data_IF_930520310652
#
_entry.id   IF_930520310652
#
_cell.length_a   1.000
_cell.length_b   1.000
_cell.length_c   1.000
_cell.angle_alpha   90.00
_cell.angle_beta   90.00
_cell.angle_gamma   90.00
#
_symmetry.space_group_name_H-M   'P 1'
#
loop_
_entity.id
_entity.type
_entity.pdbx_description
1 polymer ?
#
# COMPACT_ATOMS: atom_id res chain seq x y z
N UNK A 1 -0.02 4.60 -19.80
CA UNK A 1 0.78 4.50 -18.16
C UNK A 1 1.42 4.87 -18.03
N UNK A 2 1.95 5.54 -17.42
CA UNK A 2 3.49 6.11 -17.22
C UNK A 2 4.09 5.38 -15.92
N UNK A 3 5.41 4.32 -16.26
CA UNK A 3 5.42 3.78 -15.49
C UNK A 3 6.35 4.32 -14.23
N UNK A 4 5.55 4.54 -13.22
CA UNK A 4 6.31 5.02 -12.02
C UNK A 4 8.17 4.98 -11.52
N UNK A 5 8.62 3.66 -11.98
CA UNK A 5 10.03 3.08 -11.38
C UNK A 5 10.36 3.25 -12.77
N UNK A 6 10.52 4.11 -13.99
CA UNK A 6 10.97 4.42 -14.82
C UNK A 6 12.47 5.20 -14.51
N UNK A 7 12.37 6.14 -13.36
CA UNK A 7 13.42 6.55 -12.68
C UNK A 7 12.85 7.19 -11.28
N UNK A 8 14.22 7.34 -10.48
CA UNK A 8 13.82 7.91 -8.88
C UNK A 8 13.06 9.85 -9.32
N UNK A 9 12.90 10.47 -10.44
CA UNK A 9 12.82 11.71 -10.55
C UNK A 9 10.80 11.44 -10.92
N UNK A 10 10.88 10.32 -11.79
CA UNK A 10 9.14 9.88 -12.14
C UNK A 10 9.03 9.85 -10.71
N UNK A 11 9.42 8.86 -10.08
CA UNK A 11 8.93 8.43 -8.72
C UNK A 11 8.68 9.43 -7.89
N UNK A 12 9.30 10.64 -7.48
CA UNK A 12 9.62 11.60 -6.45
C UNK A 12 8.21 12.41 -7.17
N UNK A 13 8.12 12.55 -8.43
CA UNK A 13 7.23 13.38 -9.13
C UNK A 13 5.79 13.10 -8.44
N UNK A 14 5.43 11.62 -8.53
CA UNK A 14 4.32 10.74 -8.55
C UNK A 14 4.11 10.79 -7.13
N UNK A 15 4.65 10.62 -6.25
CA UNK A 15 4.97 10.44 -4.71
C UNK A 15 4.62 12.10 -4.19
N UNK A 16 4.94 13.42 -5.00
CA UNK A 16 4.17 14.46 -4.67
C UNK A 16 3.20 14.90 -4.70
N UNK A 17 2.48 13.90 -5.93
CA UNK A 17 1.45 14.18 -6.29
C UNK A 17 -0.05 13.62 -6.22
N UNK A 18 0.48 12.58 -5.12
CA UNK A 18 -0.53 11.89 -4.43
C UNK A 18 -1.26 12.67 -3.46
N UNK A 19 -2.73 12.56 -3.53
CA UNK A 19 -3.51 13.61 -3.11
C UNK A 19 -4.60 13.11 -2.39
N UNK A 20 -4.97 11.61 -2.90
CA UNK A 20 -6.16 11.60 -2.22
C UNK A 20 -5.37 10.77 -0.88
N UNK A 21 -6.25 10.62 0.13
CA UNK A 21 -6.00 9.99 1.59
C UNK A 21 -5.12 9.12 1.55
N UNK A 22 -5.61 7.76 0.54
CA UNK A 22 -4.99 6.33 1.07
C UNK A 22 -3.94 5.97 -0.03
N UNK A 23 -3.53 6.53 -1.05
CA UNK A 23 -2.65 6.34 -2.26
C UNK A 23 -1.44 5.95 -1.33
N UNK A 24 -1.05 6.94 -0.42
CA UNK A 24 0.29 6.84 0.44
C UNK A 24 0.21 5.90 1.08
N UNK A 25 -0.90 5.39 2.03
CA UNK A 25 -0.73 4.50 2.83
C UNK A 25 -0.71 3.71 2.37
N UNK A 26 -1.78 2.75 1.37
CA UNK A 26 -1.76 1.61 0.22
C UNK A 26 -0.44 1.73 -0.18
N UNK A 27 0.59 2.56 -0.70
CA UNK A 27 1.91 1.95 -0.42
C UNK A 27 2.94 1.96 0.80
N UNK A 28 2.38 2.68 1.44
CA UNK A 28 3.51 1.95 2.97
C UNK A 28 3.11 0.61 2.94
N UNK A 29 1.87 0.38 3.44
CA UNK A 29 1.21 -0.97 3.86
C UNK A 29 2.23 -2.03 2.58
N UNK A 30 1.82 -1.99 1.30
CA UNK A 30 2.60 -2.97 0.30
C UNK A 30 3.69 -2.72 -0.05
N UNK A 31 4.67 -2.02 0.90
CA UNK A 31 5.95 -2.20 1.28
C UNK A 31 6.35 -2.41 2.16
N UNK A 32 5.19 -2.10 3.70
CA UNK A 32 5.99 -2.79 5.21
C UNK A 32 5.16 -4.38 4.22
N UNK A 33 4.38 -4.70 3.85
CA UNK A 33 4.02 -6.81 3.69
C UNK A 33 4.86 -6.88 2.81
N UNK A 34 5.43 -6.96 1.57
CA UNK A 34 5.75 -7.36 0.67
C UNK A 34 7.29 -7.39 0.39
N UNK A 35 8.05 -6.03 1.31
CA UNK A 35 9.52 -6.17 1.31
C UNK A 35 9.97 -6.41 2.76
N UNK A 36 9.22 -6.01 3.58
CA UNK A 36 10.12 -5.95 4.80
C UNK A 36 9.26 -6.97 5.49
N UNK A 37 8.01 -7.61 4.43
CA UNK A 37 7.36 -9.17 5.31
C UNK A 37 7.15 -8.71 6.93
N UNK A 38 6.64 -7.90 7.19
CA UNK A 38 5.75 -7.26 8.05
C UNK A 38 4.41 -7.43 8.55
N UNK A 39 3.99 -8.03 9.28
CA UNK A 39 2.53 -8.24 9.98
C UNK A 39 2.28 -7.31 10.09
N UNK A 40 1.11 -6.74 9.68
CA UNK A 40 0.31 -5.93 10.15
C UNK A 40 -0.31 -6.28 11.48
N UNK A 41 -0.30 -5.57 12.19
CA UNK A 41 -1.44 -6.19 13.55
C UNK A 41 -2.37 -5.45 13.89
N UNK A 42 -2.22 -4.51 13.53
CA UNK A 42 -3.02 -3.11 13.45
C UNK A 42 -3.28 -2.28 12.82
N UNK A 43 -3.96 -2.48 11.57
CA UNK A 43 -3.87 -1.14 10.31
C UNK A 43 -4.46 -0.16 11.27
N UNK A 44 -4.88 1.25 10.15
CA UNK A 44 -4.74 2.41 10.71
C UNK A 44 -7.02 2.34 10.88
N UNK A 45 -6.96 1.78 12.32
CA UNK A 45 -8.40 2.52 12.57
C UNK A 45 -8.69 3.35 13.41
N UNK A 46 -9.97 3.84 12.75
CA UNK A 46 -10.69 5.37 13.56
C UNK A 46 -10.31 5.33 15.09
N UNK A 47 -10.33 6.42 15.45
CA UNK A 47 -9.79 6.48 16.92
C UNK A 47 -10.86 5.99 18.02
N UNK A 48 -10.21 5.88 19.10
CA UNK A 48 -11.63 4.83 20.16
C UNK A 48 -12.73 5.28 20.42
N UNK A 49 -12.74 7.02 19.54
CA UNK A 49 -14.02 7.08 19.03
C UNK A 49 -14.87 7.72 17.71
N UNK A 50 -14.20 6.86 16.89
CA UNK A 50 -14.90 6.87 15.72
C UNK A 50 -13.66 8.25 14.75
N UNK A 51 -12.74 8.89 15.36
CA UNK A 51 -11.81 9.73 14.57
C UNK A 51 -11.05 9.53 13.45
N UNK A 52 -11.33 9.54 12.42
CA UNK A 52 -10.32 9.42 10.73
C UNK A 52 -9.37 10.36 11.34
N UNK A 53 -8.17 10.10 11.04
CA UNK A 53 -7.16 10.55 11.06
C UNK A 53 -5.70 9.77 12.01
N UNK A 54 -6.31 9.08 12.25
CA UNK A 54 -5.41 7.73 12.87
C UNK A 54 -4.45 7.34 12.03
N UNK A 55 -3.05 7.32 11.04
CA UNK A 55 -2.33 7.41 9.85
C UNK A 55 -1.11 5.99 10.72
N UNK A 56 -2.07 5.49 11.81
CA UNK A 56 -0.62 4.60 12.55
C UNK A 56 -0.62 3.28 11.98
N UNK A 57 0.52 2.75 11.89
CA UNK A 57 0.41 1.52 11.00
C UNK A 57 1.04 0.33 12.57
N UNK A 58 0.70 -0.41 13.18
CA UNK A 58 1.39 -1.19 13.85
C UNK A 58 1.80 -2.56 13.42
N UNK A 59 3.02 -2.73 13.09
CA UNK A 59 3.53 -4.08 12.47
C UNK A 59 4.26 -4.91 13.10
N UNK A 60 4.59 -6.18 13.68
CA UNK A 60 5.36 -7.32 13.69
C UNK A 60 6.31 -7.19 13.04
N UNK A 61 7.80 -7.92 12.83
CA UNK A 61 9.02 -8.29 11.96
C UNK A 61 7.98 -9.92 12.78
N UNK A 62 8.11 -10.35 11.47
CA UNK A 62 7.33 -12.02 11.53
C UNK A 62 8.99 -13.29 12.23
N UNK A 63 9.79 -12.65 11.99
CA UNK A 63 10.97 -13.50 12.35
C UNK A 63 11.65 -13.58 13.90
N UNK A 64 11.76 -11.30 13.78
CA UNK A 64 12.40 -11.45 15.03
C UNK A 64 11.02 -11.34 16.44
N UNK A 65 9.76 -10.98 16.16
CA UNK A 65 8.62 -10.33 17.05
C UNK A 65 8.76 -8.91 17.51
N UNK A 66 9.90 -8.17 16.52
CA UNK A 66 10.14 -6.75 17.00
C UNK A 66 8.59 -5.71 16.64
N UNK A 67 8.34 -4.78 17.21
CA UNK A 67 7.29 -3.59 16.68
C UNK A 67 7.96 -2.63 16.64
N UNK A 68 6.92 -2.21 15.53
CA UNK A 68 7.44 -0.70 14.49
C UNK A 68 6.03 -0.57 14.13
N UNK A 69 5.74 1.02 14.89
CA UNK A 69 4.95 1.82 14.33
C UNK A 69 4.92 2.49 13.19
N UNK A 70 4.18 2.61 12.19
CA UNK A 70 4.47 3.81 10.81
C UNK A 70 3.23 4.86 11.13
N UNK A 71 3.64 5.73 11.54
CA UNK A 71 2.63 7.36 11.07
C UNK A 71 3.03 7.72 9.55
N UNK A 72 1.99 7.78 9.04
CA UNK A 72 1.99 7.85 7.83
C UNK A 72 1.01 9.60 7.52
N UNK A 73 1.86 10.31 6.85
CA UNK A 73 1.08 11.65 6.55
C UNK A 73 1.50 12.47 5.06
N UNK A 74 0.56 13.16 5.28
CA UNK A 74 0.44 13.72 3.80
C UNK A 74 1.24 15.44 3.57
N UNK A 75 1.67 15.40 2.95
CA UNK A 75 2.15 17.09 3.24
C UNK A 75 3.49 17.24 3.71
N UNK A 76 3.75 18.15 3.78
CA UNK A 76 5.19 18.77 5.07
C UNK A 76 5.08 18.16 6.26
N UNK A 77 6.15 18.24 6.82
CA UNK A 77 6.67 18.01 8.22
C UNK A 77 5.82 19.05 9.38
N UNK A 78 6.29 20.36 8.36
CA UNK A 78 5.70 21.42 9.15
C UNK A 78 3.86 21.74 9.53
N UNK A 79 3.72 21.04 8.55
CA UNK A 79 1.97 21.23 8.36
C UNK A 79 1.13 20.31 9.16
N UNK A 80 2.09 19.17 9.60
CA UNK A 80 1.56 17.67 9.96
C UNK A 80 2.03 17.42 11.63
N UNK A 81 2.77 18.39 12.16
CA UNK A 81 4.03 18.40 13.60
C UNK A 81 2.65 18.53 14.64
N UNK A 82 1.85 19.40 14.36
CA UNK A 82 1.38 19.64 15.81
C UNK A 82 -0.59 19.01 15.02
N UNK A 83 -1.38 18.94 16.53
CA UNK A 83 -2.84 19.15 16.52
C UNK A 83 -3.02 17.68 16.76
N UNK A 84 -4.47 17.49 17.13
CA UNK A 84 -5.37 16.27 17.89
C UNK A 84 -4.59 15.20 17.22
N UNK A 85 -4.06 15.42 15.29
CA UNK A 85 -3.81 13.91 14.78
C UNK A 85 -2.52 14.50 14.27
N UNK A 86 -1.63 15.25 14.95
CA UNK A 86 0.27 15.91 14.58
C UNK A 86 0.83 14.60 14.78
N UNK A 87 1.86 14.73 14.02
CA UNK A 87 2.97 13.76 14.46
C UNK A 87 3.00 13.21 15.85
N UNK A 88 3.86 14.69 16.29
CA UNK A 88 3.60 14.48 18.10
C UNK A 88 3.28 14.04 18.64
N UNK A 89 1.72 13.73 18.56
CA UNK A 89 0.76 13.19 19.01
C UNK A 89 1.07 11.73 19.11
N UNK A 90 0.97 11.65 17.64
CA UNK A 90 0.99 10.24 17.27
C UNK A 90 2.32 9.79 17.83
N UNK A 91 3.61 10.00 17.78
CA UNK A 91 3.98 9.20 17.93
C UNK A 91 4.67 9.28 19.66
N UNK A 92 3.56 9.91 20.55
CA UNK A 92 3.48 9.34 22.04
C UNK A 92 2.78 8.79 22.09
N UNK A 93 1.69 8.57 21.39
CA UNK A 93 1.18 7.42 21.14
C UNK A 93 1.60 5.54 20.68
N UNK A 94 2.16 6.31 19.72
CA UNK A 94 3.03 5.38 18.93
C UNK A 94 3.96 4.20 19.79
N UNK A 95 4.44 4.98 20.65
CA UNK A 95 6.29 4.62 21.10
C UNK A 95 5.83 4.52 22.91
N UNK A 96 4.82 5.55 23.76
CA UNK A 96 4.01 5.40 25.35
C UNK A 96 2.92 4.70 25.40
N UNK A 97 2.35 4.04 24.24
CA UNK A 97 0.80 3.52 24.49
C UNK A 97 1.73 2.23 25.17
N UNK A 98 0.90 1.85 25.87
CA UNK A 98 0.59 0.56 27.23
C UNK A 98 -0.37 0.37 26.37
N UNK A 99 0.16 -0.49 25.38
CA UNK A 99 -0.62 -1.68 24.60
C UNK A 99 -1.63 -2.56 25.44
N UNK A 100 -2.39 -2.28 25.99
CA UNK A 100 -3.79 -3.44 27.07
C UNK A 100 -3.55 -4.49 26.33
N UNK A 101 -2.63 -5.06 25.60
CA UNK A 101 -3.25 -6.24 25.14
C UNK A 101 -1.94 -6.88 26.35
N UNK A 102 -1.97 -8.07 27.25
CA UNK A 102 -0.50 -8.70 27.50
C UNK A 102 0.65 -9.25 26.73
N UNK A 103 0.38 -9.22 25.05
CA UNK A 103 0.81 -9.45 24.39
C UNK A 103 1.69 -8.91 23.89
N UNK A 104 2.09 -7.19 24.12
CA UNK A 104 3.46 -6.02 24.20
C UNK A 104 4.01 -5.64 25.07
N UNK A 105 3.64 -5.90 26.56
CA UNK A 105 4.55 -5.75 27.73
C UNK A 105 5.93 -6.27 27.27
N UNK A 106 6.84 -5.02 27.75
CA UNK A 106 8.04 -5.79 27.76
C UNK A 106 8.87 -5.52 26.99
N UNK A 107 7.96 -6.02 25.36
CA UNK A 107 8.95 -5.42 24.21
C UNK A 107 9.23 -4.58 23.62
N UNK A 108 10.60 -4.36 23.03
CA UNK A 108 11.17 -3.57 21.99
C UNK A 108 9.91 -3.01 21.11
N UNK A 109 10.28 -1.64 20.58
CA UNK A 109 9.33 -1.05 19.82
C UNK A 109 10.03 0.18 19.29
N UNK A 110 9.44 0.79 18.10
CA UNK A 110 9.73 2.45 17.33
C UNK A 110 8.97 2.91 16.29
N UNK A 111 9.14 3.97 16.01
CA UNK A 111 8.28 4.16 15.31
C UNK A 111 8.97 4.80 13.92
N UNK A 112 7.92 4.98 12.97
CA UNK A 112 8.96 5.36 11.35
C UNK A 112 7.39 6.46 10.78
N UNK A 113 7.92 7.64 10.67
CA UNK A 113 7.26 8.82 10.57
C UNK A 113 7.48 9.10 8.54
N UNK A 114 6.52 8.65 8.02
CA UNK A 114 6.67 8.85 6.33
C UNK A 114 5.86 9.90 6.01
N UNK A 115 6.23 10.80 5.20
CA UNK A 115 5.42 12.19 4.65
C UNK A 115 5.70 11.78 2.98
N UNK A 116 5.12 12.82 2.19
CA UNK A 116 5.59 12.67 1.12
C UNK A 116 5.69 14.02 0.20
N UNK A 117 6.30 14.86 0.96
CA UNK A 117 6.89 16.08 1.09
C UNK A 117 7.82 16.63 1.46
N UNK A 118 8.51 18.07 1.49
CA UNK A 118 9.84 18.14 1.97
C UNK A 118 9.40 18.38 3.61
N UNK A 119 10.37 18.75 4.37
CA UNK A 119 10.42 18.39 5.77
C UNK A 119 10.02 20.35 6.39
N UNK A 120 9.62 20.91 5.28
CA UNK A 120 9.45 21.97 5.40
C UNK A 120 10.48 23.17 6.05
N UNK A 121 10.86 23.63 7.28
CA UNK A 121 12.13 24.79 7.48
C UNK A 121 12.88 24.32 8.74
N UNK A 122 14.05 24.47 9.31
CA UNK A 122 15.31 24.10 10.15
C UNK A 122 14.02 23.46 11.37
N UNK A 123 13.60 24.56 11.80
CA UNK A 123 12.90 24.63 13.18
C UNK A 123 11.47 23.66 13.22
N UNK A 124 11.28 23.00 11.93
CA UNK A 124 10.02 22.34 11.97
C UNK A 124 10.96 20.50 12.49
N UNK A 125 11.85 20.51 12.25
CA UNK A 125 12.82 19.76 12.15
C UNK A 125 13.39 19.67 13.48
N UNK A 126 14.32 20.85 14.05
CA UNK A 126 14.29 20.54 15.63
C UNK A 126 13.68 20.12 16.17
N UNK A 127 12.50 21.03 16.04
CA UNK A 127 11.19 20.45 17.23
C UNK A 127 10.65 19.00 17.03
N UNK A 128 10.74 18.16 16.09
CA UNK A 128 10.34 16.58 15.53
C UNK A 128 11.42 16.20 16.75
N UNK A 129 12.61 16.40 15.98
CA UNK A 129 14.09 15.62 16.43
C UNK A 129 14.05 15.75 18.48
N UNK A 130 13.72 17.23 18.77
CA UNK A 130 13.93 16.98 20.52
C UNK A 130 12.69 16.35 20.59
N UNK A 131 11.82 16.20 20.16
CA UNK A 131 10.56 15.37 20.75
C UNK A 131 10.65 13.96 20.44
N UNK A 132 11.48 13.36 19.54
CA UNK A 132 11.71 11.94 19.50
C UNK A 132 12.58 11.50 20.42
N UNK A 133 13.75 12.47 20.96
CA UNK A 133 14.71 12.33 21.54
C UNK A 133 13.98 12.18 23.35
N UNK A 134 12.94 13.15 23.77
CA UNK A 134 12.40 13.03 25.32
C UNK A 134 11.51 11.50 25.23
N UNK A 135 11.37 11.20 24.34
CA UNK A 135 10.42 10.11 24.06
C UNK A 135 11.23 8.84 23.72
N UNK A 136 11.93 8.83 23.18
CA UNK A 136 12.99 7.67 23.24
C UNK A 136 14.07 7.07 24.69
N UNK A 137 14.10 8.61 25.46
CA UNK A 137 14.63 8.69 26.47
C UNK A 137 13.84 7.84 27.64
N UNK A 138 12.29 8.48 27.43
CA UNK A 138 10.89 8.13 28.51
C UNK A 138 10.98 6.65 28.03
N UNK A 139 11.18 5.95 27.29
CA UNK A 139 10.71 4.94 26.38
C UNK A 139 11.94 3.63 27.39
N UNK A 140 13.23 4.22 27.43
CA UNK A 140 14.09 3.59 27.92
C UNK A 140 14.91 2.73 27.22
N UNK A 141 16.24 2.67 27.07
CA UNK A 141 16.90 1.91 25.80
C UNK A 141 16.68 0.49 25.39
N UNK A 142 15.73 0.13 27.18
CA UNK A 142 15.44 -1.74 26.81
C UNK A 142 14.50 -1.64 26.17
N UNK A 143 13.44 -0.92 26.09
CA UNK A 143 12.71 -1.43 25.79
C UNK A 143 12.76 -0.64 24.00
N UNK A 144 13.46 0.57 23.92
CA UNK A 144 14.15 0.68 22.51
C UNK A 144 14.36 0.19 21.26
N UNK A 145 13.52 -0.20 20.09
CA UNK A 145 14.25 -1.20 19.21
C UNK A 145 15.43 -0.39 18.03
N UNK A 146 15.07 0.81 17.91
CA UNK A 146 16.08 1.50 17.44
C UNK A 146 15.59 2.85 17.43
N UNK A 147 16.22 3.91 17.07
CA UNK A 147 15.93 5.63 16.94
C UNK A 147 14.42 5.50 16.00
N UNK A 148 13.73 6.52 16.30
CA UNK A 148 12.16 6.60 15.83
C UNK A 148 12.88 7.49 14.41
N UNK A 149 12.57 6.82 13.32
CA UNK A 149 12.86 7.21 12.07
C UNK A 149 12.09 8.20 11.16
N UNK A 150 12.52 9.02 10.25
CA UNK A 150 11.59 9.84 9.47
C UNK A 150 11.90 9.87 7.91
N UNK A 151 11.15 9.37 7.15
CA UNK A 151 11.33 9.32 5.74
C UNK A 151 10.27 10.21 5.07
N UNK A 152 11.31 11.48 4.36
CA UNK A 152 10.55 12.13 3.58
C UNK A 152 10.67 11.99 2.35
N UNK A 153 10.44 12.61 1.38
CA UNK A 153 9.86 12.23 0.03
C UNK A 153 11.51 11.47 -0.70
N UNK A 154 12.60 11.88 -0.14
CA UNK A 154 13.83 11.66 -0.39
C UNK A 154 13.85 9.88 -0.17
N UNK A 155 14.10 10.13 0.95
CA UNK A 155 13.99 8.84 1.34
C UNK A 155 12.79 7.81 1.03
N UNK A 156 11.54 8.23 1.34
CA UNK A 156 10.34 7.21 0.38
C UNK A 156 10.89 6.70 -1.13
N UNK A 157 11.39 7.84 -1.76
CA UNK A 157 11.99 7.95 -3.06
C UNK A 157 12.95 6.52 -3.81
N UNK A 158 14.37 6.61 -2.87
CA UNK A 158 14.95 5.81 -2.60
C UNK A 158 14.88 4.34 -2.20
N UNK A 159 13.79 4.22 -1.09
CA UNK A 159 13.48 2.70 -0.07
C UNK A 159 12.40 2.12 -1.36
N UNK A 160 11.97 2.66 -2.16
CA UNK A 160 10.83 2.14 -2.92
C UNK A 160 11.23 1.93 -4.14
N UNK A 161 12.69 2.69 -4.46
CA UNK A 161 12.64 2.62 -5.98
C UNK A 161 13.55 1.57 -6.33
N UNK A 162 14.41 1.27 -4.89
CA UNK A 162 15.68 -0.08 -4.84
C UNK A 162 14.76 -1.50 -4.26
N UNK A 163 13.88 -1.22 -4.45
CA UNK A 163 12.84 -2.55 -4.42
C UNK A 163 11.95 -2.55 -5.49
N UNK A 164 11.95 -1.67 -6.53
CA UNK A 164 10.96 -1.37 -7.65
C UNK A 164 10.73 -2.89 -8.50
N UNK A 165 11.59 -3.62 -8.72
CA UNK A 165 11.83 -5.29 -9.48
C UNK A 165 10.88 -5.71 -8.62
N UNK A 166 10.70 -6.29 -7.03
CA UNK A 166 9.22 -6.39 -6.57
C UNK A 166 8.06 -5.92 -6.64
N UNK A 167 7.86 -4.48 -6.91
CA UNK A 167 6.64 -4.01 -7.15
C UNK A 167 6.29 -3.93 -8.28
N UNK A 168 7.14 -4.19 -9.18
CA UNK A 168 6.54 -4.73 -10.68
C UNK A 168 5.77 -5.60 -10.57
N UNK A 169 7.01 -6.62 -10.17
CA UNK A 169 6.64 -8.08 -9.97
C UNK A 169 4.76 -8.50 -9.64
N UNK A 170 4.79 -7.59 -8.24
CA UNK A 170 3.40 -8.04 -7.87
C UNK A 170 2.42 -7.32 -8.45
N UNK A 171 2.52 -5.86 -8.98
CA UNK A 171 1.45 -5.33 -9.96
C UNK A 171 1.39 -6.71 -11.33
N UNK A 172 2.18 -6.96 -11.75
CA UNK A 172 1.81 -8.24 -13.01
C UNK A 172 1.13 -9.01 -12.23
N UNK A 173 1.46 -9.78 -10.91
CA UNK A 173 0.51 -10.67 -10.51
C UNK A 173 -0.93 -10.07 -10.23
N UNK A 174 -1.18 -9.03 -9.73
CA UNK A 174 -2.42 -8.55 -8.97
C UNK A 174 -3.04 -8.50 -10.59
N UNK A 175 -2.67 -7.69 -11.67
CA UNK A 175 -3.48 -7.45 -12.52
C UNK A 175 -3.67 -9.14 -13.56
N UNK A 176 -2.83 -10.35 -13.44
CA UNK A 176 -2.76 -11.53 -14.04
C UNK A 176 -4.02 -12.24 -13.24
N UNK A 177 -4.22 -11.99 -11.50
CA UNK A 177 -5.32 -12.33 -11.07
C UNK A 177 -6.40 -11.63 -11.47
N UNK A 178 -6.48 -10.56 -11.39
CA UNK A 178 -7.67 -9.75 -11.51
C UNK A 178 -8.48 -10.12 -13.03
N UNK A 179 -7.62 -10.34 -14.14
CA UNK A 179 -7.69 -10.80 -15.38
C UNK A 179 -8.34 -12.44 -15.41
N UNK A 180 -7.41 -13.12 -14.83
CA UNK A 180 -8.52 -14.35 -14.19
C UNK A 180 -9.90 -14.29 -13.91
N UNK A 181 -9.96 -13.32 -13.06
CA UNK A 181 -11.47 -13.31 -12.09
C UNK A 181 -12.18 -13.01 -13.24
N UNK A 182 -11.99 -11.61 -13.83
CA UNK A 182 -13.01 -11.76 -14.93
C UNK A 182 -13.02 -12.47 -15.85
N UNK A 183 -12.22 -13.30 -16.53
CA UNK A 183 -12.65 -13.85 -17.44
C UNK A 183 -13.54 -15.30 -17.07
N UNK A 184 -12.80 -15.66 -15.41
CA UNK A 184 -14.44 -16.41 -14.45
C UNK A 184 -15.71 -16.12 -14.52
N UNK A 185 -15.90 -14.70 -14.04
CA UNK A 185 -16.76 -13.97 -14.24
C UNK A 185 -17.45 -13.94 -15.77
N UNK A 186 -16.85 -13.80 -16.99
CA UNK A 186 -17.12 -13.93 -18.29
C UNK A 186 -17.50 -15.63 -18.84
N UNK A 187 -17.48 -16.17 -17.90
CA UNK A 187 -17.13 -17.85 -18.19
C UNK A 187 -19.29 -17.61 -17.45
N UNK A 188 -19.01 -17.67 -16.28
CA UNK A 188 -20.69 -17.53 -15.28
C UNK A 188 -21.29 -16.91 -16.02
N UNK A 189 -20.94 -15.32 -16.49
CA UNK A 189 -22.18 -14.73 -17.04
C UNK A 189 -22.58 -15.44 -18.75
N UNK A 190 -22.01 -16.12 -19.44
CA UNK A 190 -21.81 -16.64 -20.62
C UNK A 190 -22.89 -17.62 -20.29
N UNK A 191 -22.91 -18.82 -19.07
CA UNK A 191 -23.40 -19.94 -19.00
C UNK A 191 -24.77 -19.55 -18.69
N UNK A 192 -24.80 -18.28 -17.94
CA UNK A 192 -26.48 -18.25 -17.26
C UNK A 192 -27.28 -17.52 -19.15
N UNK A 193 -26.42 -16.60 -19.70
CA UNK A 193 -27.06 -16.22 -20.95
C UNK A 193 -27.26 -17.57 -21.95
N UNK A 194 -26.17 -18.45 -21.60
CA UNK A 194 -26.86 -19.83 -22.26
C UNK A 194 -27.93 -20.53 -22.01
N UNK A 195 -27.95 -20.87 -20.50
CA UNK A 195 -29.11 -20.89 -19.96
C UNK A 195 -30.19 -20.94 -20.24
N UNK A 196 -30.18 -19.37 -19.84
CA UNK A 196 -31.49 -18.89 -20.26
C UNK A 196 -32.10 -18.73 -22.02
N UNK A 197 -31.15 -19.08 -22.88
CA UNK A 197 -31.65 -18.98 -24.46
C UNK A 197 -31.80 -20.74 -24.33
N UNK A 198 -31.09 -21.45 -23.76
CA UNK A 198 -31.55 -23.10 -24.20
C UNK A 198 -33.14 -22.74 -23.43
N UNK A 199 -33.51 -22.75 -22.82
CA UNK A 199 -34.50 -23.39 -21.82
C UNK A 199 -35.67 -22.16 -22.07
N UNK A 200 -35.73 -21.34 -23.19
CA UNK A 200 -36.53 -19.93 -23.67
C UNK A 200 -37.35 -21.05 -24.58
N UNK A 201 -38.55 -20.84 -24.22
CA UNK A 201 -39.62 -20.80 -25.45
C UNK A 201 -39.70 -20.03 -26.79
N UNK A 202 -39.13 -19.07 -26.63
CA UNK A 202 -39.23 -18.09 -27.96
C UNK A 202 -37.75 -18.23 -28.82
N UNK A 203 -38.14 -17.78 -29.99
CA UNK A 203 -36.56 -17.85 -30.96
C UNK A 203 -35.89 -16.86 -30.61
N UNK A 204 -35.04 -17.23 -29.73
CA UNK A 204 -33.76 -16.23 -29.46
C UNK A 204 -32.64 -15.55 -30.34
N UNK A 205 -32.34 -14.83 -30.68
CA UNK A 205 -30.97 -14.41 -32.07
C UNK A 205 -29.65 -14.90 -31.28
N UNK A 206 -29.15 -15.76 -31.63
CA UNK A 206 -27.83 -16.38 -31.25
C UNK A 206 -26.81 -15.18 -31.50
N UNK A 207 -26.85 -14.60 -32.24
CA UNK A 207 -26.37 -13.75 -32.93
C UNK A 207 -25.83 -12.33 -32.33
N UNK A 208 -27.53 -12.06 -31.28
CA UNK A 208 -27.13 -10.89 -30.03
C UNK A 208 -26.33 -11.28 -29.38
N UNK A 209 -26.38 -12.34 -28.36
CA UNK A 209 -25.78 -13.39 -27.39
C UNK A 209 -24.23 -12.71 -27.99
N UNK A 210 -24.07 -13.16 -29.60
CA UNK A 210 -22.38 -13.43 -29.45
C UNK A 210 -21.43 -12.32 -29.75
N UNK A 211 -22.82 -10.93 -30.12
CA UNK A 211 -21.96 -10.00 -30.02
C UNK A 211 -21.76 -8.92 -29.24
N UNK A 212 -22.75 -9.51 -27.94
CA UNK A 212 -22.77 -8.90 -26.56
C UNK A 212 -21.69 -9.34 -25.79
N UNK A 213 -21.32 -10.55 -25.83
CA UNK A 213 -20.00 -11.39 -25.38
C UNK A 213 -18.66 -10.73 -25.97
N UNK A 214 -19.00 -10.51 -27.18
CA UNK A 214 -17.79 -9.66 -28.02
C UNK A 214 -17.22 -8.64 -27.66
N UNK A 215 -18.51 -7.98 -27.26
CA UNK A 215 -18.10 -6.52 -26.84
C UNK A 215 -17.61 -6.50 -25.07
N UNK A 216 -18.29 -7.40 -24.15
CA UNK A 216 -18.00 -7.43 -22.87
C UNK A 216 -16.24 -7.74 -23.12
N UNK A 217 -15.72 -8.99 -23.68
CA UNK A 217 -14.31 -9.37 -24.01
C UNK A 217 -13.38 -8.41 -24.78
N UNK A 218 -13.91 -7.23 -25.41
CA UNK A 218 -13.30 -6.70 -26.14
C UNK A 218 -12.60 -4.93 -24.79
N UNK A 219 -13.88 -4.63 -23.83
CA UNK A 219 -13.73 -4.52 -22.96
C UNK A 219 -12.78 -4.47 -21.94
N UNK A 220 -12.84 -5.36 -21.83
CA UNK A 220 -11.97 -6.55 -20.80
C UNK A 220 -10.73 -6.73 -21.13
N UNK A 221 -10.35 -6.84 -22.52
CA UNK A 221 -8.89 -6.86 -23.23
C UNK A 221 -8.23 -5.09 -23.46
N UNK A 222 -9.31 -4.16 -23.51
CA UNK A 222 -8.72 -3.04 -23.58
C UNK A 222 -8.10 -2.36 -22.15
N UNK A 223 -8.69 -2.95 -21.14
CA UNK A 223 -8.80 -2.54 -19.55
C UNK A 223 -7.57 -3.15 -18.88
N UNK A 224 -7.09 -4.66 -19.32
CA UNK A 224 -6.13 -5.28 -18.83
C UNK A 224 -5.63 -6.04 -19.76
N UNK A 225 -4.90 -5.89 -20.89
CA UNK A 225 -4.43 -6.18 -22.18
C UNK A 225 -4.75 -7.70 -22.66
N UNK A 226 -4.82 -8.30 -23.86
CA UNK A 226 -5.30 -8.96 -24.50
C UNK A 226 -5.40 -10.45 -23.81
N UNK A 227 -6.45 -11.37 -23.94
CA UNK A 227 -6.31 -12.78 -23.45
C UNK A 227 -5.20 -14.06 -24.35
N UNK A 228 -5.10 -13.39 -25.10
CA UNK A 228 -3.84 -13.61 -26.17
C UNK A 228 -2.33 -13.53 -26.04
N UNK A 229 -1.85 -13.65 -25.32
CA UNK A 229 -0.61 -13.29 -25.36
C UNK A 229 0.24 -14.62 -26.02
N UNK A 230 0.12 -14.45 -27.66
CA UNK A 230 1.19 -15.18 -28.47
C UNK A 230 2.76 -15.30 -28.02
N UNK A 231 3.02 -14.65 -27.09
CA UNK A 231 4.47 -14.77 -26.67
C UNK A 231 4.92 -15.49 -25.42
N UNK A 232 4.66 -16.74 -25.30
CA UNK A 232 4.96 -17.82 -24.16
C UNK A 232 5.35 -19.29 -25.95
N UNK A 233 5.30 -18.73 -27.02
CA UNK A 233 6.30 -19.76 -27.72
C UNK A 233 7.65 -19.49 -27.17
N UNK A 234 8.25 -20.34 -26.79
CA UNK A 234 9.68 -20.45 -26.15
C UNK A 234 10.36 -20.44 -27.66
N UNK A 235 11.51 -19.42 -27.54
CA UNK A 235 12.13 -19.93 -28.97
C UNK A 235 13.48 -21.31 -28.90
N UNK A 236 12.57 -22.49 -29.14
CA UNK A 236 13.12 -23.65 -29.84
C UNK A 236 13.23 -23.18 -31.01
N UNK A 237 14.37 -22.95 -31.67
CA UNK A 237 14.88 -23.35 -32.97
C UNK A 237 16.38 -22.55 -32.75
N UNK A 238 16.95 -23.63 -32.31
CA UNK A 238 18.39 -23.85 -32.47
C UNK A 238 17.98 -25.13 -33.39
N UNK A 239 18.62 -24.94 -34.77
CA UNK A 239 19.39 -26.07 -35.61
C UNK A 239 20.41 -25.29 -36.58
#
# INVERSE_FOLDING_TARGET
>A
MFDPFASKAILRWILLKLKEDKELDSLIEKYIREILRHRIIMSPSRGPFGEKGKDIVVVENEETGDYCSYIVKRGTLQNSLNGPFGILKQIEQAMLIDLEIDRFTGKRRTAVVAHNSNEGYRGAIDRFEKHCKNIEEQCGSALLLRPIERWDIEELVNRIFENREIFKKNEAIELFVSKLDQSYDLIIDFKVAYDSVKYSTEPMNHKELTEDFSKKIKEIEYKFGSFNSSKYNGDNNGQ
#
